data_IF_723977698796
#
_entry.id   IF_723977698796
#
_cell.length_a   1.000
_cell.length_b   1.000
_cell.length_c   1.000
_cell.angle_alpha   90.00
_cell.angle_beta   90.00
_cell.angle_gamma   90.00
#
_symmetry.space_group_name_H-M   'P 1'
#
loop_
_entity.id
_entity.type
_entity.pdbx_description
1 polymer ?
#
# COMPACT_ATOMS: atom_id res chain seq x y z
N UNK A 1 9.92 -11.86 -29.97
CA UNK A 1 9.03 -11.50 -28.93
C UNK A 1 10.19 -10.88 -28.12
N UNK A 2 9.63 -9.86 -27.63
CA UNK A 2 10.32 -8.82 -26.44
C UNK A 2 8.90 -9.52 -25.32
N UNK A 3 9.90 -10.24 -24.44
CA UNK A 3 8.86 -10.38 -23.30
C UNK A 3 9.37 -9.48 -22.10
N UNK A 4 8.43 -8.39 -21.46
CA UNK A 4 8.66 -7.71 -20.93
C UNK A 4 8.88 -7.83 -19.44
N UNK A 5 9.90 -7.65 -18.73
CA UNK A 5 10.99 -7.87 -17.97
C UNK A 5 10.42 -8.38 -16.64
N UNK A 6 8.87 -8.32 -16.37
CA UNK A 6 8.17 -8.74 -15.51
C UNK A 6 7.12 -9.69 -15.80
N UNK A 7 7.34 -10.41 -17.02
CA UNK A 7 6.53 -11.43 -17.32
C UNK A 7 7.71 -12.59 -17.13
N UNK A 8 6.89 -13.42 -15.52
CA UNK A 8 7.94 -14.42 -15.37
C UNK A 8 8.33 -15.08 -16.30
N UNK A 9 9.76 -15.94 -16.47
CA UNK A 9 9.94 -16.58 -17.03
C UNK A 9 9.11 -17.64 -17.56
N UNK A 10 8.43 -17.77 -18.95
CA UNK A 10 7.40 -19.27 -19.20
C UNK A 10 7.59 -20.61 -18.08
N UNK A 11 8.93 -20.84 -17.28
CA UNK A 11 8.51 -21.52 -16.11
C UNK A 11 8.06 -23.21 -15.98
N UNK A 12 7.27 -22.66 -14.85
CA UNK A 12 6.75 -23.79 -14.86
C UNK A 12 5.26 -23.83 -15.29
N UNK A 13 4.60 -22.91 -15.47
CA UNK A 13 3.77 -22.62 -16.33
C UNK A 13 3.07 -23.76 -17.70
N UNK A 14 4.25 -23.84 -18.65
CA UNK A 14 3.87 -24.48 -19.44
C UNK A 14 3.03 -23.45 -20.49
N UNK A 15 1.98 -24.00 -21.10
CA UNK A 15 0.90 -23.23 -21.76
C UNK A 15 -0.23 -22.43 -21.55
N UNK A 16 -0.88 -22.69 -20.25
CA UNK A 16 -1.78 -22.73 -19.45
C UNK A 16 -1.26 -21.48 -18.13
N UNK A 17 -0.86 -20.26 -19.00
CA UNK A 17 -0.49 -19.06 -18.17
C UNK A 17 -2.05 -18.58 -17.55
N UNK A 18 -2.14 -17.74 -15.93
CA UNK A 18 -3.36 -16.90 -15.88
C UNK A 18 -3.38 -15.78 -16.08
N UNK A 19 -3.19 -15.39 -17.53
CA UNK A 19 -3.04 -13.86 -18.08
C UNK A 19 -3.85 -12.99 -17.74
N UNK A 20 -4.98 -13.42 -17.16
CA UNK A 20 -6.06 -12.42 -17.18
C UNK A 20 -5.89 -11.90 -15.68
N UNK A 21 -5.07 -12.88 -14.76
CA UNK A 21 -4.95 -13.01 -13.46
C UNK A 21 -3.70 -11.51 -13.50
N UNK A 22 -2.61 -12.15 -13.95
CA UNK A 22 -1.33 -11.01 -14.26
C UNK A 22 -1.67 -9.69 -14.46
N UNK A 23 -2.90 -9.36 -15.59
CA UNK A 23 -3.03 -8.51 -16.04
C UNK A 23 -3.98 -7.44 -14.67
N UNK A 24 -5.10 -8.25 -14.32
CA UNK A 24 -5.51 -7.57 -13.00
C UNK A 24 -4.93 -6.68 -11.93
N UNK A 25 -3.38 -8.07 -11.63
CA UNK A 25 -2.57 -7.78 -10.68
C UNK A 25 -1.86 -5.70 -10.82
N UNK A 26 -1.66 -6.19 -12.42
CA UNK A 26 -1.12 -4.81 -13.43
C UNK A 26 -1.99 -3.69 -13.29
N UNK A 27 -2.91 -3.69 -13.37
CA UNK A 27 -3.96 -3.12 -13.44
C UNK A 27 -4.21 -2.30 -11.87
N UNK A 28 -4.37 -3.18 -10.76
CA UNK A 28 -4.07 -2.62 -9.31
C UNK A 28 -2.85 -2.19 -8.57
N UNK A 29 -1.65 -2.82 -9.24
CA UNK A 29 -0.43 -2.06 -9.49
C UNK A 29 -0.23 -0.69 -10.00
N UNK A 30 -0.98 -0.33 -10.87
CA UNK A 30 -0.65 0.91 -11.50
C UNK A 30 -1.58 1.84 -10.72
N UNK A 31 -2.83 1.22 -10.22
CA UNK A 31 -3.45 2.28 -9.12
C UNK A 31 -2.70 2.48 -8.10
N UNK A 32 -1.89 1.53 -7.45
CA UNK A 32 -1.15 1.82 -6.24
C UNK A 32 -0.05 2.61 -6.67
N UNK A 33 0.73 2.80 -7.76
CA UNK A 33 1.61 3.21 -8.40
C UNK A 33 1.23 5.22 -8.20
N UNK A 34 -0.49 5.43 -8.62
CA UNK A 34 -0.83 6.69 -8.90
C UNK A 34 -1.18 7.10 -7.35
N UNK A 35 -1.67 6.36 -6.81
CA UNK A 35 -2.03 6.83 -5.17
C UNK A 35 -0.46 7.07 -4.38
N UNK A 36 0.50 6.29 -4.43
CA UNK A 36 1.95 6.99 -3.85
C UNK A 36 2.37 8.24 -4.86
N UNK A 37 2.06 8.17 -5.98
CA UNK A 37 2.61 9.27 -6.74
C UNK A 37 2.01 11.00 -6.00
N UNK A 38 0.65 10.40 -6.14
CA UNK A 38 -0.33 12.09 -5.48
C UNK A 38 -0.11 12.32 -4.05
N UNK A 39 0.30 11.19 -3.23
CA UNK A 39 0.62 11.13 -1.71
C UNK A 39 1.86 12.18 -1.99
N UNK A 40 3.01 11.45 -2.83
CA UNK A 40 4.58 12.29 -2.93
C UNK A 40 4.01 13.78 -3.44
N UNK A 41 3.40 14.31 -4.34
CA UNK A 41 2.60 15.31 -4.58
C UNK A 41 3.07 16.43 -3.51
N UNK A 42 1.89 15.39 -2.66
CA UNK A 42 1.21 16.27 -1.58
C UNK A 42 2.42 16.70 -0.68
N UNK A 43 3.28 15.63 -0.34
CA UNK A 43 4.23 16.31 1.00
C UNK A 43 5.12 17.58 -0.04
N UNK A 44 5.41 17.07 -1.51
CA UNK A 44 6.28 18.42 -1.79
C UNK A 44 5.42 19.76 -2.11
N UNK A 45 4.40 20.29 -2.04
CA UNK A 45 3.75 21.15 -1.50
C UNK A 45 4.09 22.62 -1.02
N UNK A 46 4.28 23.63 -1.79
CA UNK A 46 4.65 24.65 -0.67
C UNK A 46 3.61 25.07 0.47
N UNK A 47 2.48 24.60 0.29
CA UNK A 47 1.18 25.00 1.30
C UNK A 47 1.24 23.84 2.57
N UNK A 48 2.23 22.72 2.65
CA UNK A 48 2.45 21.78 3.54
C UNK A 48 3.80 22.49 5.01
N UNK A 49 3.96 24.02 5.12
CA UNK A 49 5.66 24.17 5.18
C UNK A 49 5.41 24.89 7.08
N UNK A 50 4.36 23.93 8.01
CA UNK A 50 4.34 24.07 8.85
C UNK A 50 5.00 22.88 9.84
N UNK A 51 6.35 23.07 10.37
CA UNK A 51 6.47 21.81 10.80
C UNK A 51 6.68 21.26 12.20
N UNK A 52 5.75 21.81 13.19
CA UNK A 52 5.21 22.22 14.33
C UNK A 52 4.31 20.86 14.72
N UNK A 53 3.24 20.83 13.35
CA UNK A 53 2.52 19.95 13.72
C UNK A 53 2.44 18.78 13.22
N UNK A 54 3.86 18.42 12.28
CA UNK A 54 3.92 16.65 11.84
C UNK A 54 4.53 16.04 12.97
N UNK A 55 4.60 16.30 13.84
CA UNK A 55 5.33 15.35 14.98
C UNK A 55 4.44 14.32 15.70
N UNK A 56 2.99 14.85 15.87
CA UNK A 56 1.92 14.01 16.41
C UNK A 56 1.66 12.83 15.40
N UNK A 57 1.69 12.77 14.10
CA UNK A 57 1.54 12.13 13.25
C UNK A 57 2.66 11.27 13.05
N UNK A 58 3.58 11.74 12.82
CA UNK A 58 4.91 11.24 11.88
C UNK A 58 5.26 9.93 12.43
N UNK A 59 5.29 9.42 13.86
CA UNK A 59 5.37 8.19 14.17
C UNK A 59 4.26 7.24 13.65
N UNK A 60 3.17 7.73 13.63
CA UNK A 60 1.70 6.18 12.84
C UNK A 60 2.76 6.34 11.70
N UNK A 61 2.34 7.76 10.45
CA UNK A 61 2.90 7.55 9.36
C UNK A 61 4.14 6.90 8.94
N UNK A 62 5.07 6.85 9.67
CA UNK A 62 6.35 6.38 9.80
C UNK A 62 6.28 4.60 9.49
N UNK A 63 5.49 4.36 10.51
CA UNK A 63 5.22 2.91 10.81
C UNK A 63 4.30 2.61 10.04
N UNK A 64 2.94 3.00 9.55
CA UNK A 64 2.34 2.57 8.51
C UNK A 64 3.38 2.50 6.95
N UNK A 65 3.74 3.66 6.37
CA UNK A 65 4.74 3.68 5.49
C UNK A 65 6.04 2.39 5.34
N UNK A 66 6.66 1.99 6.45
CA UNK A 66 7.44 0.76 6.78
C UNK A 66 6.16 -0.69 6.25
N UNK A 67 4.83 -0.98 7.06
CA UNK A 67 4.46 -1.81 6.90
C UNK A 67 3.76 -1.59 5.48
N UNK A 68 3.67 -1.06 4.20
CA UNK A 68 3.11 -0.64 3.31
C UNK A 68 4.39 -0.92 2.67
N UNK A 69 5.78 -0.74 2.54
CA UNK A 69 6.35 -1.25 1.99
C UNK A 69 7.00 -2.84 1.86
N UNK A 70 6.61 -3.40 3.24
CA UNK A 70 7.24 -4.50 3.90
C UNK A 70 6.04 -5.48 2.83
N UNK A 71 4.81 -4.93 3.20
CA UNK A 71 3.69 -5.71 2.23
C UNK A 71 3.91 -6.00 0.50
N UNK A 72 4.52 -4.50 0.25
CA UNK A 72 4.75 -4.77 -1.56
C UNK A 72 6.16 -5.75 -1.46
N UNK A 73 6.87 -5.64 -1.29
CA UNK A 73 7.45 -6.77 -0.80
C UNK A 73 7.36 -7.83 -0.89
N UNK A 74 7.01 -8.23 -0.12
CA UNK A 74 6.45 -9.81 -0.07
C UNK A 74 5.34 -10.10 -0.83
N UNK A 75 4.66 -9.36 -1.34
CA UNK A 75 3.95 -9.92 -2.59
C UNK A 75 4.22 -9.90 -3.87
N UNK A 76 5.97 -9.06 -3.71
CA UNK A 76 6.64 -9.23 -5.09
C UNK A 76 7.47 -10.61 -4.76
N UNK A 77 7.83 -10.74 -4.09
CA UNK A 77 8.76 -12.29 -3.53
C UNK A 77 7.72 -13.65 -3.65
N UNK A 78 6.20 -13.54 -3.67
CA UNK A 78 5.83 -14.53 -3.76
C UNK A 78 5.50 -14.60 -4.88
N UNK A 79 5.09 -13.45 -5.78
CA UNK A 79 5.23 -13.93 -7.56
C UNK A 79 6.30 -14.18 -7.60
N UNK A 80 7.46 -13.65 -7.66
CA UNK A 80 9.00 -13.85 -8.72
C UNK A 80 9.36 -15.22 -7.84
N UNK A 81 9.08 -15.95 -6.32
CA UNK A 81 9.44 -16.82 -6.11
C UNK A 81 8.38 -18.36 -6.37
N UNK A 82 6.94 -17.54 -6.83
CA UNK A 82 5.66 -18.83 -7.26
C UNK A 82 5.91 -19.49 -5.90
N UNK A 83 5.75 -18.74 -4.66
CA UNK A 83 5.64 -18.79 -3.18
C UNK A 83 3.99 -18.51 -2.61
N UNK A 84 3.50 -19.36 -2.20
CA UNK A 84 2.02 -19.11 -1.02
C UNK A 84 2.76 -17.67 -0.19
N UNK A 85 2.34 -16.35 -0.66
CA UNK A 85 1.79 -15.70 0.67
C UNK A 85 0.69 -16.26 1.35
N UNK A 86 0.69 -15.75 2.79
CA UNK A 86 -0.63 -15.98 3.75
C UNK A 86 -1.07 -15.10 3.79
N UNK A 87 -2.37 -14.15 3.08
CA UNK A 87 -2.53 -12.85 3.30
C UNK A 87 -3.29 -13.01 4.40
N UNK A 88 -4.23 -13.85 4.98
CA UNK A 88 -5.15 -13.63 5.81
C UNK A 88 -4.43 -13.64 7.41
N UNK A 89 -3.41 -14.53 7.34
CA UNK A 89 -2.24 -14.48 8.81
C UNK A 89 -1.10 -13.78 8.90
N UNK A 90 -0.62 -12.85 7.92
CA UNK A 90 0.24 -12.47 7.78
C UNK A 90 0.50 -10.58 7.40
N UNK A 91 -0.27 -10.26 5.82
CA UNK A 91 -0.10 -9.30 5.48
C UNK A 91 -1.60 -8.52 5.95
N UNK A 92 -2.93 -9.12 6.20
CA UNK A 92 -4.27 -8.20 6.09
C UNK A 92 -3.87 -7.99 7.73
N UNK A 93 -3.12 -8.72 8.28
CA UNK A 93 -3.67 -8.02 10.49
C UNK A 93 -2.47 -7.31 10.09
N UNK A 94 -1.39 -6.99 10.00
CA UNK A 94 -0.59 -5.51 9.61
C UNK A 94 -0.93 -4.30 8.92
N UNK A 95 -1.52 -4.43 7.21
CA UNK A 95 -2.44 -3.86 6.78
C UNK A 95 -3.51 -2.54 7.66
N UNK A 96 -4.65 -3.93 8.63
CA UNK A 96 -5.17 -3.59 9.31
C UNK A 96 -5.06 -2.46 10.58
N UNK A 97 -3.88 -3.35 11.31
CA UNK A 97 -3.38 -2.43 11.99
C UNK A 97 -2.72 -0.75 11.62
N UNK A 98 -2.15 -1.05 10.69
CA UNK A 98 -1.40 0.40 9.98
C UNK A 98 -2.75 1.20 9.60
N UNK A 99 -3.51 0.49 9.09
CA UNK A 99 -5.08 1.46 9.04
C UNK A 99 -5.78 1.87 10.52
N UNK A 100 -5.34 1.14 11.32
CA UNK A 100 -5.84 1.59 13.05
C UNK A 100 -5.25 2.58 12.99
N UNK A 101 -3.70 2.65 13.36
CA UNK A 101 -3.02 3.45 13.42
C UNK A 101 -3.23 5.59 12.99
N UNK A 102 -3.19 4.75 11.41
CA UNK A 102 -3.72 5.72 10.92
C UNK A 102 -4.50 6.49 10.90
N UNK A 103 -5.75 6.25 11.76
CA UNK A 103 -7.33 6.58 11.72
C UNK A 103 -7.15 7.02 12.98
N UNK A 104 -6.42 6.48 14.01
CA UNK A 104 -6.72 7.29 15.53
C UNK A 104 -5.15 8.35 14.93
N UNK A 105 -4.28 8.56 14.75
CA UNK A 105 -3.39 9.68 14.37
C UNK A 105 -4.39 10.86 13.66
N UNK A 106 -5.14 10.26 12.59
CA UNK A 106 -5.92 10.97 11.96
C UNK A 106 -7.06 12.30 12.78
N UNK A 107 -7.72 11.16 14.08
CA UNK A 107 -8.24 12.00 15.31
C UNK A 107 -7.52 12.43 16.20
N UNK A 108 -6.32 12.65 16.38
CA UNK A 108 -5.29 13.34 17.53
C UNK A 108 -5.72 14.91 17.03
N UNK A 109 -5.20 15.35 15.98
CA UNK A 109 -5.35 16.25 16.26
C UNK A 109 -6.68 17.63 16.29
N UNK A 110 -7.33 17.04 15.98
CA UNK A 110 -8.97 17.52 15.97
C UNK A 110 -9.65 17.23 17.41
N UNK A 111 -8.84 16.71 18.60
CA UNK A 111 -9.41 16.47 19.89
C UNK A 111 -8.65 17.40 20.81
N UNK A 112 -7.30 18.35 20.75
CA UNK A 112 -6.89 19.33 21.09
C UNK A 112 -7.53 20.70 20.90
N UNK A 113 -8.51 20.77 21.48
CA UNK A 113 -9.12 21.81 21.63
C UNK A 113 -8.22 23.40 21.71
N UNK A 114 -7.98 24.13 20.68
CA UNK A 114 -7.57 25.69 20.94
C UNK A 114 -6.09 25.77 20.48
N UNK A 115 -5.47 26.01 20.09
CA UNK A 115 -5.15 27.01 19.46
C UNK A 115 -3.85 27.46 18.76
N UNK A 116 -4.47 28.08 17.37
CA UNK A 116 -3.49 28.39 16.42
C UNK A 116 -2.86 26.95 15.57
N UNK A 117 -3.22 26.15 14.85
CA UNK A 117 -3.33 25.95 13.89
C UNK A 117 -4.25 26.29 12.22
N UNK A 118 -3.89 26.86 11.72
CA UNK A 118 -4.75 26.98 9.78
C UNK A 118 -4.80 25.70 9.34
N UNK A 119 -6.17 26.33 9.27
CA UNK A 119 -7.45 25.05 8.88
C UNK A 119 -7.27 24.27 7.81
N UNK A 120 -5.95 25.10 6.87
CA UNK A 120 -5.60 24.36 5.77
C UNK A 120 -4.42 23.67 5.74
N UNK A 121 -3.45 23.67 6.86
CA UNK A 121 -2.78 22.58 7.58
C UNK A 121 -3.49 21.42 8.19
N UNK A 122 -4.21 21.66 9.02
CA UNK A 122 -5.46 20.31 9.55
C UNK A 122 -5.98 19.45 8.11
N UNK A 123 -6.35 20.31 7.03
CA UNK A 123 -7.04 19.72 6.20
C UNK A 123 -5.85 18.83 4.92
N UNK A 124 -4.39 19.61 5.22
CA UNK A 124 -3.70 19.11 4.87
C UNK A 124 -2.82 17.71 5.34
N UNK A 125 -2.80 17.78 6.65
CA UNK A 125 -2.62 16.25 7.11
C UNK A 125 -3.74 15.33 7.18
N UNK A 126 -5.01 16.08 7.06
CA UNK A 126 -5.98 15.12 6.85
C UNK A 126 -6.17 14.38 5.42
N UNK A 127 -5.72 14.99 4.48
CA UNK A 127 -5.74 14.31 3.20
C UNK A 127 -4.24 13.83 2.88
N UNK A 128 -3.23 14.15 3.31
CA UNK A 128 -1.98 13.13 4.01
C UNK A 128 -2.21 11.34 4.19
N UNK A 129 -3.44 11.72 5.19
CA UNK A 129 -3.68 10.29 6.27
C UNK A 129 -4.15 9.52 5.33
N UNK A 130 -5.38 10.42 4.71
CA UNK A 130 -6.42 9.84 3.76
C UNK A 130 -5.60 9.17 2.87
N UNK A 131 -4.79 9.58 2.22
CA UNK A 131 -3.68 9.25 1.19
C UNK A 131 -3.22 7.89 1.29
N UNK A 132 -2.44 7.56 2.80
CA UNK A 132 -1.96 6.84 3.23
C UNK A 132 -3.10 5.78 3.64
N UNK A 133 -4.36 5.95 4.11
CA UNK A 133 -5.28 5.02 3.86
C UNK A 133 -5.99 4.39 2.83
N UNK A 134 -5.88 4.92 1.43
CA UNK A 134 -6.05 4.91 0.43
C UNK A 134 -4.90 3.60 -0.26
N UNK A 135 -4.10 3.94 0.00
CA UNK A 135 -2.48 3.15 -0.41
C UNK A 135 -2.78 1.94 0.34
N UNK A 136 -3.31 2.25 2.09
CA UNK A 136 -3.36 0.59 2.53
C UNK A 136 -4.85 0.03 1.63
N UNK A 137 -5.70 0.68 1.51
CA UNK A 137 -6.91 -0.53 0.75
C UNK A 137 -6.83 -1.34 -0.65
N UNK A 138 -5.65 -0.26 -1.49
CA UNK A 138 -5.03 -0.76 -2.89
C UNK A 138 -3.82 -1.51 -2.33
N UNK A 139 -3.70 -2.11 -1.39
CA UNK A 139 -2.62 -2.66 -0.84
C UNK A 139 -3.75 -4.61 -0.46
N UNK A 140 -4.47 -4.09 0.08
CA UNK A 140 -5.74 -5.15 0.78
C UNK A 140 -6.11 -5.56 -0.53
N UNK A 141 -6.80 -4.99 -1.99
CA UNK A 141 -6.79 -5.65 -2.94
C UNK A 141 -5.73 -6.63 -3.68
N UNK A 142 -4.81 -5.96 -3.80
CA UNK A 142 -3.29 -6.56 -4.78
C UNK A 142 -3.01 -7.91 -3.75
N UNK A 143 -2.99 -7.70 -2.56
CA UNK A 143 -2.99 -9.25 -1.59
C UNK A 143 -3.92 -10.16 -1.89
N UNK A 144 -5.38 -10.21 -2.29
CA UNK A 144 -6.27 -10.60 -2.46
C UNK A 144 -5.80 -11.10 -4.10
N UNK A 145 -5.79 -10.42 -5.06
CA UNK A 145 -5.26 -10.75 -6.66
C UNK A 145 -4.32 -11.73 -6.74
N UNK A 146 -2.90 -10.94 -5.59
CA UNK A 146 -2.05 -12.43 -5.36
C UNK A 146 -2.23 -13.95 -5.04
N UNK A 147 -3.20 -13.58 -3.72
CA UNK A 147 -3.29 -14.66 -3.76
C UNK A 147 -4.10 -16.10 -4.41
N UNK A 148 -5.58 -14.84 -5.16
CA UNK A 148 -6.17 -15.81 -5.99
C UNK A 148 -5.14 -16.20 -7.16
N UNK A 149 -4.44 -15.42 -7.63
CA UNK A 149 -3.13 -16.22 -9.01
C UNK A 149 -2.58 -17.16 -7.95
N UNK A 150 -1.79 -17.46 -6.62
CA UNK A 150 -0.74 -18.45 -6.48
C UNK A 150 -1.96 -19.74 -6.07
N UNK A 151 -3.59 -19.37 -6.08
CA UNK A 151 -4.21 -20.66 -6.43
C UNK A 151 -4.16 -21.08 -7.32
N UNK A 152 -4.44 -20.31 -8.63
CA UNK A 152 -4.46 -20.79 -9.76
C UNK A 152 -3.74 -21.59 -10.00
N UNK A 153 -2.31 -20.74 -9.97
CA UNK A 153 -1.22 -21.04 -10.64
C UNK A 153 -0.28 -21.95 -9.52
N UNK A 154 -0.86 -22.43 -8.58
CA UNK A 154 -0.37 -23.75 -8.22
C UNK A 154 1.06 -23.54 -7.11
N UNK A 155 0.97 -22.30 -7.03
CA UNK A 155 2.58 -21.69 -6.27
C UNK A 155 2.52 -22.60 -5.11
N UNK A 156 3.79 -22.53 -4.38
CA UNK A 156 4.14 -23.68 -3.24
C UNK A 156 4.21 -23.02 -2.33
N UNK A 157 3.28 -23.80 -1.23
CA UNK A 157 3.38 -23.35 0.30
C UNK A 157 4.55 -23.39 1.31
N UNK A 158 4.36 -22.48 1.66
CA UNK A 158 5.74 -21.96 2.59
C UNK A 158 5.53 -23.00 4.24
#
# INVERSE_FOLDING_TARGET
>A
VVAARWEPWHGKFGLSYPWDKYKRIGEVVNELAAAILSLKCCLKSPRQAEQTNRESIKEPCQAAAASLAWTIGELGDSICGMRRCNPETSILPELKSARLELSRAAKTPFQRGSDKGSDAETLGMASFVFGLMEIVEVLEQLAKEVDELGQTAGFHET
#
